data_IF_942789046164
#
_entry.id   IF_942789046164
#
_cell.length_a   1.000
_cell.length_b   1.000
_cell.length_c   1.000
_cell.angle_alpha   90.00
_cell.angle_beta   90.00
_cell.angle_gamma   90.00
#
_symmetry.space_group_name_H-M   'P 1'
#
loop_
_entity.id
_entity.type
_entity.pdbx_description
1 polymer ?
#
# COMPACT_ATOMS: atom_id res chain seq x y z
N UNK A 1 -2.07 -9.93 -39.01
CA UNK A 1 -2.52 -9.13 -38.09
C UNK A 1 -1.59 -8.76 -36.68
N UNK A 2 -1.45 -7.74 -36.64
CA UNK A 2 -0.99 -6.20 -35.50
C UNK A 2 -1.51 -6.98 -34.21
N UNK A 3 -1.02 -7.59 -33.72
CA UNK A 3 -1.28 -7.72 -31.98
C UNK A 3 -1.25 -7.04 -31.11
N UNK A 4 -1.72 -6.02 -31.00
CA UNK A 4 -1.49 -4.89 -29.78
C UNK A 4 -1.59 -5.47 -28.65
N UNK A 5 -0.91 -5.87 -27.90
CA UNK A 5 -0.99 -6.65 -25.90
C UNK A 5 -0.58 -5.34 -25.50
N UNK A 6 0.58 -4.36 -25.55
CA UNK A 6 0.52 -3.13 -24.31
C UNK A 6 0.36 -2.28 -25.56
N UNK A 7 -0.44 -0.88 -23.98
CA UNK A 7 -0.44 0.29 -25.19
C UNK A 7 0.11 1.38 -23.86
N UNK A 8 0.84 1.94 -24.32
CA UNK A 8 1.32 3.02 -23.59
C UNK A 8 0.92 4.51 -23.76
N UNK A 9 -0.24 5.09 -23.27
CA UNK A 9 -0.77 6.74 -23.39
C UNK A 9 0.38 7.28 -22.83
N UNK A 10 1.65 7.55 -23.03
CA UNK A 10 2.55 8.90 -22.44
C UNK A 10 2.01 10.15 -23.42
N UNK A 11 1.62 11.34 -22.92
CA UNK A 11 0.78 12.27 -23.51
C UNK A 11 0.24 13.24 -22.52
N UNK A 12 0.87 14.55 -22.36
CA UNK A 12 0.48 15.46 -21.37
C UNK A 12 -1.17 16.28 -21.95
N UNK A 13 -1.77 15.30 -21.78
CA UNK A 13 -3.16 15.63 -22.55
C UNK A 13 -4.40 15.48 -20.97
N UNK A 14 -4.61 16.65 -21.29
CA UNK A 14 -6.07 17.21 -20.07
C UNK A 14 -6.95 16.01 -20.36
N UNK A 15 -7.13 15.10 -21.08
CA UNK A 15 -8.37 13.88 -21.34
C UNK A 15 -7.72 13.27 -22.40
N UNK A 16 -7.65 11.93 -21.72
CA UNK A 16 -7.17 10.68 -21.98
C UNK A 16 -8.59 10.04 -22.57
N UNK A 17 -9.94 10.10 -21.96
CA UNK A 17 -11.22 9.57 -22.53
C UNK A 17 -10.84 9.06 -24.04
N UNK A 18 -11.03 10.17 -25.03
CA UNK A 18 -11.16 9.93 -26.56
C UNK A 18 -10.15 8.75 -27.12
N UNK A 19 -8.51 8.52 -26.07
CA UNK A 19 -7.83 7.60 -26.62
C UNK A 19 -8.33 6.06 -26.23
N UNK A 20 -8.46 6.29 -25.17
CA UNK A 20 -9.02 5.11 -23.73
C UNK A 20 -9.93 4.29 -24.91
N UNK A 21 -10.94 5.27 -24.74
CA UNK A 21 -12.36 4.62 -26.00
C UNK A 21 -11.93 4.36 -27.21
N UNK A 22 -11.25 4.98 -27.79
CA UNK A 22 -10.48 4.23 -29.30
C UNK A 22 -9.94 2.49 -29.39
N UNK A 23 -9.83 2.31 -28.38
CA UNK A 23 -9.54 1.18 -28.02
C UNK A 23 -10.93 0.09 -27.38
N UNK A 24 -12.12 0.36 -26.84
CA UNK A 24 -13.20 -0.65 -27.14
C UNK A 24 -13.25 -1.52 -27.78
N UNK A 25 -13.49 -2.81 -27.11
CA UNK A 25 -13.56 -4.11 -27.78
C UNK A 25 -12.37 -4.64 -27.79
N UNK A 26 -11.04 -3.79 -27.44
CA UNK A 26 -9.44 -4.68 -28.28
C UNK A 26 -9.65 -5.81 -27.18
N UNK A 27 -9.64 -6.90 -28.13
CA UNK A 27 -9.19 -8.61 -27.74
C UNK A 27 -8.11 -8.80 -27.17
N UNK A 28 -7.23 -8.27 -27.99
CA UNK A 28 -5.71 -8.15 -27.72
C UNK A 28 -5.02 -8.03 -26.36
N UNK A 29 -5.46 -7.00 -25.93
CA UNK A 29 -4.95 -5.72 -25.03
C UNK A 29 -4.79 -6.55 -23.45
N UNK A 30 -3.49 -6.81 -23.41
CA UNK A 30 -3.06 -7.21 -21.66
C UNK A 30 -2.99 -5.88 -20.91
N UNK A 31 -2.19 -4.82 -21.07
CA UNK A 31 -1.83 -3.86 -20.40
C UNK A 31 -1.85 -2.74 -20.76
N UNK A 32 -2.42 -2.09 -20.31
CA UNK A 32 -2.39 -0.57 -20.21
C UNK A 32 -1.73 0.26 -19.39
N UNK A 33 -1.12 1.54 -19.99
CA UNK A 33 -0.31 2.22 -18.91
C UNK A 33 -0.78 3.60 -19.57
N UNK A 34 -1.50 4.32 -18.21
CA UNK A 34 -1.86 5.87 -19.35
C UNK A 34 -0.44 6.71 -17.54
N UNK A 35 0.34 7.65 -18.80
CA UNK A 35 1.32 8.55 -17.85
C UNK A 35 0.98 9.62 -18.57
N UNK A 36 1.09 10.67 -17.46
CA UNK A 36 1.17 12.56 -17.52
C UNK A 36 -0.35 12.82 -18.21
N UNK A 37 -1.56 11.94 -17.95
CA UNK A 37 -3.06 12.33 -18.33
C UNK A 37 -3.36 12.92 -17.12
N UNK A 38 -5.24 12.94 -17.69
CA UNK A 38 -6.25 13.25 -16.72
C UNK A 38 -6.98 11.92 -17.49
N UNK A 39 -7.51 11.07 -16.48
CA UNK A 39 -8.86 10.22 -16.98
C UNK A 39 -10.05 11.07 -17.00
N UNK A 40 -10.62 11.35 -18.04
CA UNK A 40 -11.88 12.19 -18.19
C UNK A 40 -12.42 11.64 -19.05
N UNK A 41 -13.67 11.88 -19.61
CA UNK A 41 -14.70 11.41 -20.34
C UNK A 41 -14.60 10.06 -21.22
N UNK A 42 -14.13 9.39 -20.14
CA UNK A 42 -14.52 7.73 -20.40
C UNK A 42 -15.54 7.12 -20.59
N UNK A 43 -16.19 6.56 -21.43
CA UNK A 43 -17.22 6.02 -22.06
C UNK A 43 -17.41 4.28 -21.50
N UNK A 44 -18.43 3.95 -22.07
CA UNK A 44 -18.32 2.46 -21.63
C UNK A 44 -17.35 1.41 -22.22
N UNK A 45 -16.54 0.76 -21.57
CA UNK A 45 -15.46 0.29 -22.42
C UNK A 45 -15.35 -1.14 -22.23
N UNK A 46 -14.92 -1.98 -23.11
CA UNK A 46 -14.69 -2.90 -22.61
C UNK A 46 -13.53 -4.33 -23.04
N UNK A 47 -12.79 -4.40 -22.42
CA UNK A 47 -11.08 -4.56 -22.48
C UNK A 47 -10.98 -6.14 -21.85
N UNK A 48 -11.48 -6.98 -22.35
CA UNK A 48 -11.42 -8.62 -21.91
C UNK A 48 -10.52 -9.23 -21.24
N UNK A 49 -9.24 -8.68 -22.00
CA UNK A 49 -8.09 -9.23 -21.70
C UNK A 49 -7.13 -8.61 -20.86
N UNK A 50 -7.36 -7.52 -20.56
CA UNK A 50 -6.74 -6.42 -19.77
C UNK A 50 -6.39 -6.73 -18.12
N UNK A 51 -5.36 -7.38 -18.24
CA UNK A 51 -4.61 -8.19 -16.79
C UNK A 51 -4.43 -6.77 -15.86
N UNK A 52 -3.91 -5.59 -16.91
CA UNK A 52 -2.56 -5.12 -15.54
C UNK A 52 -3.19 -3.23 -16.24
N UNK A 53 -3.74 -2.78 -15.31
CA UNK A 53 -3.50 -1.06 -15.39
C UNK A 53 -2.58 -0.32 -14.87
N UNK A 54 -1.52 0.60 -15.33
CA UNK A 54 -0.67 1.43 -14.89
C UNK A 54 -1.15 2.69 -14.73
N UNK A 55 -1.64 3.55 -14.19
CA UNK A 55 -1.35 4.53 -14.12
C UNK A 55 -0.18 5.35 -13.34
N UNK A 56 0.51 6.57 -14.22
CA UNK A 56 1.46 7.31 -13.99
C UNK A 56 1.50 8.74 -14.08
N UNK A 57 1.44 9.41 -12.67
CA UNK A 57 1.24 11.14 -13.08
C UNK A 57 0.09 10.96 -13.28
N UNK A 58 -0.94 10.75 -13.46
CA UNK A 58 -2.31 10.52 -13.77
C UNK A 58 -3.06 11.32 -12.72
N UNK A 59 -3.80 12.46 -13.57
CA UNK A 59 -5.02 13.38 -12.52
C UNK A 59 -6.66 12.08 -12.83
N UNK A 60 -6.61 11.44 -11.68
CA UNK A 60 -8.26 11.10 -11.49
C UNK A 60 -9.18 12.28 -10.68
N UNK A 61 -10.05 12.97 -11.23
CA UNK A 61 -10.77 14.08 -10.52
C UNK A 61 -12.14 13.82 -11.52
N UNK A 62 -12.70 12.84 -12.12
CA UNK A 62 -13.83 12.36 -12.70
C UNK A 62 -14.03 10.95 -11.98
N UNK A 63 -14.92 11.03 -10.86
CA UNK A 63 -15.27 9.86 -10.25
C UNK A 63 -15.66 8.93 -11.40
N UNK A 64 -16.89 9.21 -12.19
CA UNK A 64 -17.64 8.67 -13.10
C UNK A 64 -16.52 8.17 -14.47
N UNK A 65 -15.51 9.02 -14.59
CA UNK A 65 -14.85 8.16 -15.86
C UNK A 65 -13.75 7.13 -14.87
N UNK A 66 -13.34 7.37 -13.87
CA UNK A 66 -12.42 6.53 -13.30
C UNK A 66 -12.96 5.17 -12.84
N UNK A 67 -14.10 4.99 -12.49
CA UNK A 67 -15.45 3.88 -12.60
C UNK A 67 -15.02 3.12 -14.07
N UNK A 68 -15.88 3.95 -14.78
CA UNK A 68 -15.96 3.59 -15.91
C UNK A 68 -14.61 2.78 -16.22
N UNK A 69 -13.21 2.97 -16.58
CA UNK A 69 -12.46 2.61 -16.55
C UNK A 69 -12.05 1.49 -15.81
N UNK A 70 -12.90 1.27 -14.68
CA UNK A 70 -12.22 -0.13 -13.90
C UNK A 70 -13.48 -1.03 -13.80
N UNK A 71 -14.50 -0.86 -14.50
CA UNK A 71 -15.80 -1.75 -14.18
C UNK A 71 -15.94 -2.33 -15.94
N UNK A 72 -15.04 -1.48 -16.88
CA UNK A 72 -14.92 -2.13 -18.75
C UNK A 72 -14.07 -3.32 -18.02
N UNK A 73 -13.47 -3.63 -17.21
CA UNK A 73 -12.17 -5.14 -17.34
C UNK A 73 -12.95 -5.98 -16.11
N UNK A 74 -13.13 -7.38 -16.54
CA UNK A 74 -13.17 -8.49 -15.97
C UNK A 74 -12.83 -9.35 -15.61
N UNK A 75 -11.02 -8.96 -16.13
CA UNK A 75 -10.07 -9.75 -15.89
C UNK A 75 -9.16 -9.22 -15.04
N UNK A 76 -8.68 -7.92 -14.52
CA UNK A 76 -7.83 -7.00 -14.10
C UNK A 76 -7.68 -8.22 -12.68
N UNK A 77 -6.40 -8.19 -12.38
CA UNK A 77 -5.25 -8.83 -11.59
C UNK A 77 -4.56 -8.03 -11.14
N UNK A 78 -3.87 -6.60 -11.82
CA UNK A 78 -3.01 -5.55 -11.18
C UNK A 78 -3.61 -4.51 -11.29
N UNK A 79 -3.46 -3.35 -10.23
CA UNK A 79 -3.55 -2.16 -10.61
C UNK A 79 -2.41 -1.45 -10.03
N UNK A 80 -1.36 -0.31 -10.21
CA UNK A 80 -0.53 0.79 -10.05
C UNK A 80 -0.95 1.77 -10.44
N UNK A 81 -0.77 2.83 -9.08
CA UNK A 81 -1.29 3.99 -9.00
C UNK A 81 0.07 4.46 -8.51
N UNK A 82 0.69 5.50 -9.50
CA UNK A 82 2.38 5.75 -9.05
C UNK A 82 1.87 7.63 -9.50
N UNK A 83 2.44 7.83 -8.71
CA UNK A 83 2.12 9.23 -8.49
C UNK A 83 0.80 10.59 -9.22
N UNK A 84 -0.02 9.89 -8.84
CA UNK A 84 -1.34 10.21 -9.46
C UNK A 84 -1.58 11.07 -8.48
N UNK A 85 -2.89 11.76 -8.83
CA UNK A 85 -3.20 13.23 -8.06
C UNK A 85 -5.03 12.60 -8.01
N UNK A 86 -4.99 12.13 -7.26
CA UNK A 86 -6.73 12.41 -6.53
C UNK A 86 -7.63 13.28 -5.98
N UNK A 87 -8.03 13.50 -6.76
CA UNK A 87 -9.23 14.77 -6.29
C UNK A 87 -10.58 14.55 -6.68
N UNK A 88 -11.16 13.90 -5.73
CA UNK A 88 -12.55 13.40 -5.46
C UNK A 88 -13.04 13.14 -3.95
N UNK A 89 -14.21 13.42 -3.95
CA UNK A 89 -14.39 12.75 -2.34
C UNK A 89 -14.37 11.50 -1.69
N UNK A 90 -14.65 10.58 -2.72
CA UNK A 90 -14.72 9.39 -2.53
C UNK A 90 -14.50 8.23 -4.14
N UNK A 91 -13.54 7.62 -3.47
CA UNK A 91 -12.42 7.34 -4.52
C UNK A 91 -12.44 5.20 -4.56
N UNK A 92 -13.23 4.91 -5.06
CA UNK A 92 -13.25 3.13 -4.66
C UNK A 92 -12.80 2.20 -5.82
N UNK A 93 -11.90 1.29 -5.39
CA UNK A 93 -11.25 0.33 -5.90
C UNK A 93 -12.39 -0.90 -5.84
N UNK A 94 -13.71 -0.80 -6.78
CA UNK A 94 -14.52 -1.83 -6.26
C UNK A 94 -14.18 -2.79 -7.60
N UNK A 95 -12.75 -3.90 -7.67
CA UNK A 95 -12.51 -4.23 -9.09
C UNK A 95 -12.18 -5.97 -8.26
N UNK A 96 -13.43 -6.72 -8.84
CA UNK A 96 -13.46 -8.33 -8.15
C UNK A 96 -12.59 -9.22 -8.08
N UNK A 97 -11.66 -8.93 -9.67
CA UNK A 97 -10.80 -9.79 -9.24
C UNK A 97 -9.52 -9.28 -9.13
N UNK A 98 -9.48 -8.35 -8.51
CA UNK A 98 -8.00 -7.75 -8.46
C UNK A 98 -7.13 -8.58 -7.49
N UNK A 99 -5.84 -8.94 -7.60
CA UNK A 99 -5.03 -9.27 -6.87
C UNK A 99 -4.08 -8.72 -6.13
N UNK A 100 -3.68 -7.65 -6.84
CA UNK A 100 -2.29 -6.29 -6.59
C UNK A 100 -2.64 -5.42 -6.83
N UNK A 101 -2.45 -4.50 -5.86
CA UNK A 101 -2.67 -2.88 -5.85
C UNK A 101 -1.50 -2.67 -5.23
N UNK A 102 -1.20 -1.45 -5.93
CA UNK A 102 0.30 -0.98 -5.69
C UNK A 102 -0.36 1.05 -5.64
N UNK A 103 -0.63 1.64 -4.49
CA UNK A 103 -0.75 3.06 -4.52
C UNK A 103 0.28 3.52 -3.96
N UNK A 104 1.36 4.50 -4.95
CA UNK A 104 2.99 4.96 -4.79
C UNK A 104 2.64 6.47 -4.83
N UNK A 105 2.96 7.15 -3.61
CA UNK A 105 3.53 8.61 -3.86
C UNK A 105 2.51 9.25 -4.26
N UNK A 106 0.93 9.24 -4.47
CA UNK A 106 -0.13 9.30 -4.81
C UNK A 106 -0.47 10.42 -3.73
N UNK A 107 -0.85 11.71 -4.81
CA UNK A 107 -1.40 12.83 -3.58
C UNK A 107 -2.86 12.36 -3.72
N UNK A 108 -3.55 12.04 -2.92
CA UNK A 108 -4.91 12.37 -2.30
C UNK A 108 -5.42 13.20 -1.52
N UNK A 109 -6.79 14.02 -1.74
CA UNK A 109 -7.03 15.01 -1.10
C UNK A 109 -7.68 14.13 0.20
N UNK A 110 -6.91 14.93 1.14
CA UNK A 110 -7.23 14.69 2.82
C UNK A 110 -8.53 14.64 2.80
N UNK A 111 -9.72 15.37 2.46
CA UNK A 111 -10.96 14.68 2.71
C UNK A 111 -11.77 13.96 1.81
N UNK A 112 -11.13 13.02 1.12
CA UNK A 112 -11.02 11.87 0.26
C UNK A 112 -11.18 10.70 0.85
N UNK A 113 -12.31 9.92 0.76
CA UNK A 113 -12.67 8.53 1.37
C UNK A 113 -11.59 7.44 0.70
N UNK A 114 -11.17 6.98 0.97
CA UNK A 114 -10.43 6.03 -0.24
C UNK A 114 -11.24 4.55 0.09
N UNK A 115 -12.14 4.09 -0.59
CA UNK A 115 -12.50 2.54 -0.74
C UNK A 115 -12.23 1.27 -1.15
N UNK A 116 -11.54 0.22 -0.91
CA UNK A 116 -11.00 -0.86 -1.27
C UNK A 116 -12.05 -2.08 -1.08
N UNK A 117 -12.83 -2.80 -1.94
CA UNK A 117 -13.37 -3.31 -2.51
C UNK A 117 -13.37 -4.11 -3.29
N UNK A 118 -12.35 -5.34 -2.98
CA UNK A 118 -11.72 -6.14 -4.04
C UNK A 118 -11.33 -7.48 -3.04
N UNK A 119 -12.57 -8.18 -2.91
CA UNK A 119 -12.20 -9.40 -2.69
C UNK A 119 -11.21 -10.49 -2.68
N UNK A 120 -10.85 -10.72 -3.75
CA UNK A 120 -9.94 -11.13 -3.84
C UNK A 120 -8.76 -10.92 -4.16
N UNK A 121 -8.36 -9.56 -3.26
CA UNK A 121 -6.79 -9.13 -3.04
C UNK A 121 -5.93 -10.01 -2.50
N UNK A 122 -5.07 -10.31 -2.82
CA UNK A 122 -3.93 -11.28 -2.07
C UNK A 122 -2.72 -10.16 -1.91
N UNK A 123 -2.69 -9.03 -2.52
CA UNK A 123 -1.09 -8.48 -1.85
C UNK A 123 -1.62 -6.83 -2.25
N UNK A 124 -1.59 -6.02 -1.18
CA UNK A 124 -1.49 -4.58 -1.22
C UNK A 124 -0.36 -3.64 -1.08
N UNK A 125 0.40 -2.91 -1.58
CA UNK A 125 1.85 -2.13 -1.75
C UNK A 125 1.33 -1.09 -1.26
N UNK A 126 1.13 -0.05 -0.15
CA UNK A 126 0.89 1.73 0.01
C UNK A 126 2.12 2.06 0.57
N UNK A 127 2.38 3.08 -0.43
CA UNK A 127 3.57 4.16 -0.24
C UNK A 127 2.56 5.56 -0.17
N UNK A 128 2.82 6.38 0.96
CA UNK A 128 2.05 7.84 0.47
C UNK A 128 1.43 8.06 2.01
N UNK A 129 0.61 9.24 1.79
CA UNK A 129 0.34 10.27 2.82
C UNK A 129 -1.10 9.25 3.32
N UNK A 130 -1.81 8.94 4.87
CA UNK A 130 -2.68 8.77 5.08
C UNK A 130 -3.66 9.84 4.89
N UNK A 131 -4.78 8.75 4.11
CA UNK A 131 -6.33 10.03 3.84
C UNK A 131 -7.17 9.80 5.01
N UNK A 132 -7.92 10.81 5.30
CA UNK A 132 -8.63 10.78 6.09
C UNK A 132 -9.43 9.45 6.54
N UNK A 133 -10.07 8.68 5.73
CA UNK A 133 -10.87 7.65 5.98
C UNK A 133 -10.29 6.52 4.68
N UNK A 134 -9.80 5.20 5.44
CA UNK A 134 -10.10 4.10 4.81
C UNK A 134 -10.73 3.11 5.01
N UNK A 135 -12.01 2.95 4.17
CA UNK A 135 -12.68 1.75 4.16
C UNK A 135 -12.00 0.25 3.23
N UNK A 136 -12.34 -0.67 3.65
CA UNK A 136 -11.88 -2.08 3.28
C UNK A 136 -13.14 -3.01 3.21
N UNK A 137 -13.25 -3.75 2.09
CA UNK A 137 -14.19 -4.76 2.68
C UNK A 137 -13.17 -6.00 3.22
N UNK A 138 -13.99 -7.17 3.79
CA UNK A 138 -13.59 -8.39 4.46
C UNK A 138 -12.21 -8.78 3.24
N UNK A 139 -11.14 -9.40 3.72
CA UNK A 139 -9.96 -9.75 2.63
C UNK A 139 -9.65 -10.74 3.18
N UNK A 140 -9.96 -11.85 2.70
CA UNK A 140 -9.79 -13.38 2.96
C UNK A 140 -8.47 -13.82 2.55
N UNK A 141 -8.28 -13.27 1.50
CA UNK A 141 -7.29 -13.93 0.61
C UNK A 141 -5.58 -13.13 0.96
N UNK A 142 -6.05 -11.91 1.25
CA UNK A 142 -4.78 -11.30 1.10
C UNK A 142 -3.59 -11.89 2.65
N UNK A 143 -2.35 -11.86 1.60
CA UNK A 143 -0.97 -12.37 1.97
C UNK A 143 0.09 -11.69 2.04
N UNK A 144 -0.23 -10.62 1.46
CA UNK A 144 1.25 -10.09 1.53
C UNK A 144 0.35 -8.21 1.64
N UNK A 145 1.31 -7.53 2.82
CA UNK A 145 0.96 -6.30 2.99
C UNK A 145 2.49 -5.24 3.09
N UNK A 146 2.43 -4.25 2.28
CA UNK A 146 3.85 -2.92 2.71
C UNK A 146 2.79 -2.20 2.14
N UNK A 147 3.44 -1.24 3.79
CA UNK A 147 2.75 0.03 4.25
C UNK A 147 4.30 1.11 4.66
N UNK A 148 4.19 1.89 3.42
CA UNK A 148 4.96 3.07 3.76
C UNK A 148 3.93 4.64 4.15
N UNK A 149 3.60 4.74 5.10
CA UNK A 149 3.27 6.09 5.06
C UNK A 149 4.59 7.28 5.23
N UNK A 150 4.33 8.10 4.64
CA UNK A 150 5.34 9.48 4.36
C UNK A 150 4.52 10.50 5.50
N UNK A 151 5.24 11.18 6.50
CA UNK A 151 4.36 12.35 6.74
C UNK A 151 4.67 13.57 5.86
N UNK A 152 3.16 14.25 5.91
CA UNK A 152 3.11 15.55 5.18
C UNK A 152 4.37 16.22 5.02
N UNK A 153 4.98 16.96 6.24
CA UNK A 153 5.92 17.97 6.08
C UNK A 153 7.56 17.41 5.05
N UNK A 154 7.74 15.59 4.91
CA UNK A 154 8.80 15.37 4.15
C UNK A 154 8.31 15.17 3.15
N UNK A 155 6.71 15.62 2.43
CA UNK A 155 6.61 15.72 1.10
C UNK A 155 7.00 16.76 0.94
N UNK A 156 6.79 17.52 1.21
CA UNK A 156 6.17 19.10 1.51
C UNK A 156 8.16 19.94 1.35
N UNK A 157 8.92 19.52 2.83
CA UNK A 157 9.60 19.95 2.70
C UNK A 157 10.84 19.29 2.68
N UNK A 158 12.22 19.17 2.40
CA UNK A 158 13.66 18.60 2.73
C UNK A 158 13.95 18.04 3.40
N UNK A 159 15.01 16.83 3.54
CA UNK A 159 14.99 15.98 4.73
C UNK A 159 15.30 16.74 6.07
N UNK A 160 15.49 17.93 6.31
CA UNK A 160 16.77 18.15 6.90
C UNK A 160 15.70 18.53 8.83
N UNK A 161 14.44 19.17 8.48
CA UNK A 161 14.13 19.32 9.80
C UNK A 161 13.42 17.68 10.92
N UNK A 162 13.83 17.81 12.36
CA UNK A 162 13.19 17.05 13.33
C UNK A 162 11.97 16.78 13.34
N UNK A 163 11.59 15.52 13.26
CA UNK A 163 10.15 15.45 12.87
C UNK A 163 9.40 15.46 14.49
N UNK A 164 8.24 16.49 14.02
CA UNK A 164 7.40 16.19 15.05
C UNK A 164 6.47 15.59 15.03
N UNK A 165 6.51 14.52 16.13
CA UNK A 165 5.73 13.44 16.90
C UNK A 165 4.24 14.02 16.71
N UNK A 166 3.53 15.12 16.73
CA UNK A 166 2.36 15.93 16.11
C UNK A 166 1.79 15.79 14.05
N UNK A 167 2.51 15.20 13.72
CA UNK A 167 2.42 15.25 12.59
C UNK A 167 2.22 13.68 11.62
N UNK A 168 2.15 12.95 12.43
CA UNK A 168 1.24 11.32 12.74
C UNK A 168 -0.07 10.93 13.71
N UNK A 169 -1.07 10.72 11.85
CA UNK A 169 -2.36 10.41 12.68
C UNK A 169 -2.38 9.21 12.90
N UNK A 170 -1.80 9.41 14.51
CA UNK A 170 -1.62 7.42 15.04
C UNK A 170 -3.19 6.55 15.09
N UNK A 171 -4.24 7.22 15.00
CA UNK A 171 -5.81 6.41 15.20
C UNK A 171 -5.39 6.26 13.66
N UNK A 172 -5.76 6.94 12.62
CA UNK A 172 -5.83 6.66 11.00
C UNK A 172 -4.91 5.81 10.44
N UNK A 173 -3.58 5.94 11.28
CA UNK A 173 -2.37 4.41 11.25
C UNK A 173 -2.77 3.35 11.53
N UNK A 174 -3.63 2.98 12.80
CA UNK A 174 -4.32 1.72 13.36
C UNK A 174 -5.29 1.70 12.56
N UNK A 175 -6.31 2.40 11.74
CA UNK A 175 -6.88 1.86 10.94
C UNK A 175 -6.45 1.13 9.49
N UNK A 176 -5.62 1.83 8.85
CA UNK A 176 -4.75 1.26 8.19
C UNK A 176 -3.94 -0.33 7.99
N UNK A 177 -3.88 -0.54 9.25
CA UNK A 177 -3.17 -1.71 9.51
C UNK A 177 -4.08 -2.81 9.91
N UNK A 178 -4.86 -2.59 11.16
CA UNK A 178 -5.77 -3.13 11.87
C UNK A 178 -6.43 -4.69 10.71
N UNK A 179 -7.09 -4.18 9.92
CA UNK A 179 -7.93 -5.58 8.89
C UNK A 179 -6.71 -6.31 8.31
N UNK A 180 -5.62 -5.92 8.01
CA UNK A 180 -4.39 -6.71 7.87
C UNK A 180 -3.46 -7.41 8.69
N UNK A 181 -4.55 -8.01 10.02
CA UNK A 181 -3.93 -9.36 11.10
C UNK A 181 -3.79 -10.63 10.16
N UNK A 182 -4.54 -10.98 9.31
CA UNK A 182 -4.32 -12.23 8.79
C UNK A 182 -2.80 -12.15 7.78
N UNK A 183 -1.84 -11.35 8.07
CA UNK A 183 -1.13 -11.60 6.41
C UNK A 183 0.28 -12.22 6.94
N UNK A 184 0.56 -13.49 5.74
CA UNK A 184 1.50 -14.15 5.85
C UNK A 184 3.09 -13.47 5.66
N UNK A 185 3.15 -12.22 4.82
CA UNK A 185 3.85 -10.74 4.76
C UNK A 185 3.45 -9.81 5.24
N UNK A 186 4.46 -9.23 5.98
CA UNK A 186 4.28 -7.82 6.15
C UNK A 186 5.82 -6.71 5.96
N UNK A 187 5.32 -5.75 5.15
CA UNK A 187 6.55 -5.03 4.98
C UNK A 187 6.10 -3.31 5.36
N UNK A 188 6.94 -2.95 6.75
CA UNK A 188 6.85 -1.53 7.12
C UNK A 188 7.79 -0.79 7.08
N UNK A 189 7.60 0.50 6.61
CA UNK A 189 8.59 1.53 5.89
C UNK A 189 9.09 2.80 7.43
N UNK A 190 9.99 2.76 7.87
CA UNK A 190 10.28 3.82 8.66
C UNK A 190 9.47 4.15 9.54
N UNK A 191 8.73 5.26 8.87
CA UNK A 191 7.57 6.35 9.33
C UNK A 191 6.42 5.63 9.69
N UNK A 192 6.10 4.30 9.12
CA UNK A 192 5.16 3.56 9.44
C UNK A 192 5.29 2.59 10.80
N UNK A 193 6.71 2.27 11.01
CA UNK A 193 7.25 1.76 12.72
C UNK A 193 7.40 3.14 13.39
N UNK A 194 7.16 3.97 13.24
CA UNK A 194 7.59 5.36 14.33
C UNK A 194 5.62 5.51 14.80
N UNK A 195 4.58 5.45 13.47
CA UNK A 195 3.79 5.60 13.87
C UNK A 195 2.89 4.15 14.67
N UNK A 196 3.70 2.74 14.95
CA UNK A 196 3.22 2.00 14.97
C UNK A 196 3.59 2.09 16.77
N UNK A 197 4.84 2.65 16.98
CA UNK A 197 5.47 2.90 18.47
C UNK A 197 4.35 3.71 19.15
N UNK A 198 4.04 5.34 18.40
CA UNK A 198 3.79 5.88 19.28
C UNK A 198 2.01 5.69 19.00
N UNK A 199 1.57 4.20 18.98
CA UNK A 199 -0.05 4.45 19.05
C UNK A 199 -0.33 4.06 20.91
N UNK A 200 -1.48 4.00 21.09
CA UNK A 200 -1.80 4.11 22.06
C UNK A 200 -2.33 2.66 22.55
N UNK A 201 -2.83 1.77 21.63
CA UNK A 201 -3.32 0.73 20.99
C UNK A 201 -2.08 -0.63 21.84
N UNK A 202 -2.61 -1.73 21.72
CA UNK A 202 -1.86 -2.81 21.42
C UNK A 202 -1.07 -3.50 20.56
N UNK A 203 -0.06 -3.31 20.15
CA UNK A 203 0.78 -3.75 18.37
C UNK A 203 -0.60 -4.78 18.19
N UNK A 204 -0.37 -5.03 16.49
CA UNK A 204 -1.87 -6.31 16.34
C UNK A 204 -0.75 -7.43 16.17
N UNK A 205 -1.86 -8.55 16.78
CA UNK A 205 -1.25 -9.50 16.66
C UNK A 205 -1.71 -10.27 14.81
N UNK A 206 -0.27 -10.97 15.14
CA UNK A 206 -0.10 -11.18 13.66
C UNK A 206 0.47 -13.05 13.45
N UNK A 207 -0.78 -13.60 13.59
CA UNK A 207 -0.45 -14.99 14.26
C UNK A 207 -0.03 -15.56 12.90
N UNK A 208 -0.60 -15.53 11.37
CA UNK A 208 -0.32 -16.09 10.16
C UNK A 208 1.34 -15.72 9.89
N UNK A 209 1.86 -14.50 9.95
CA UNK A 209 2.91 -13.93 9.87
C UNK A 209 4.05 -14.71 9.89
N UNK A 210 4.46 -14.86 8.62
CA UNK A 210 5.63 -15.96 8.40
C UNK A 210 6.80 -15.08 7.72
N UNK A 211 6.93 -13.96 7.58
CA UNK A 211 7.89 -12.52 6.82
C UNK A 211 7.92 -11.58 7.65
N UNK A 212 8.40 -11.05 8.19
CA UNK A 212 8.27 -9.46 9.15
C UNK A 212 9.60 -8.68 7.99
N UNK A 213 9.49 -7.72 7.03
CA UNK A 213 10.17 -6.73 6.74
C UNK A 213 10.07 -5.56 7.40
N UNK A 214 11.19 -5.18 8.34
CA UNK A 214 11.08 -3.50 8.37
C UNK A 214 12.27 -3.28 7.99
N UNK A 215 12.31 -1.62 7.42
CA UNK A 215 12.45 -1.24 6.28
C UNK A 215 14.33 -0.75 7.03
N UNK A 216 14.46 0.98 7.07
CA UNK A 216 15.14 1.32 7.86
C UNK A 216 14.82 1.42 9.26
N UNK A 217 14.97 0.70 10.60
CA UNK A 217 14.57 0.76 11.94
C UNK A 217 15.39 2.24 12.59
N UNK A 218 14.50 3.36 13.37
CA UNK A 218 15.30 3.85 14.33
C UNK A 218 14.91 3.41 15.72
N UNK A 219 15.12 4.55 16.58
CA UNK A 219 15.03 3.83 17.81
C UNK A 219 13.58 3.40 18.09
N UNK A 220 12.13 4.04 17.92
CA UNK A 220 10.77 3.60 17.71
C UNK A 220 10.90 2.03 17.35
N UNK A 221 11.61 1.63 16.41
CA UNK A 221 11.76 0.18 15.94
C UNK A 221 12.25 -0.69 16.80
N UNK A 222 13.33 0.11 17.13
CA UNK A 222 14.14 -1.13 18.89
C UNK A 222 13.35 -0.99 19.76
N UNK A 223 12.30 -0.80 20.02
CA UNK A 223 11.46 -0.56 21.47
C UNK A 223 10.58 -1.43 20.71
N UNK A 224 10.12 -1.26 19.58
CA UNK A 224 8.68 -2.17 19.77
C UNK A 224 9.05 -3.30 18.49
N UNK A 225 10.35 -3.50 18.09
CA UNK A 225 10.47 -5.59 17.61
C UNK A 225 10.19 -5.79 18.87
N UNK A 226 10.27 -6.35 19.71
CA UNK A 226 10.57 -7.33 21.10
C UNK A 226 8.82 -7.75 20.64
N UNK A 227 7.86 -6.84 20.83
CA UNK A 227 6.16 -6.73 20.82
C UNK A 227 6.20 -7.43 19.56
N UNK A 228 6.51 -7.21 18.40
CA UNK A 228 6.26 -7.45 16.99
C UNK A 228 5.99 -8.93 16.91
N UNK A 229 7.81 -9.04 17.23
CA UNK A 229 7.89 -10.41 17.94
C UNK A 229 7.32 -11.31 18.23
N UNK A 230 6.82 -10.87 19.88
CA UNK A 230 5.94 -11.65 20.65
C UNK A 230 4.48 -12.07 19.90
N UNK A 231 4.21 -11.24 19.58
CA UNK A 231 2.77 -10.92 18.23
C UNK A 231 3.12 -11.62 16.80
N UNK A 232 4.25 -12.13 16.43
CA UNK A 232 4.37 -12.80 15.24
C UNK A 232 4.68 -14.63 15.83
N UNK A 233 3.76 -15.45 16.30
CA UNK A 233 4.26 -16.34 16.54
C UNK A 233 4.84 -17.69 15.79
N UNK A 234 4.47 -17.20 14.49
CA UNK A 234 4.56 -18.54 13.06
C UNK A 234 5.99 -17.46 12.57
N UNK A 235 6.70 -16.51 12.78
CA UNK A 235 7.98 -16.04 12.17
C UNK A 235 8.32 -16.83 11.30
N UNK A 236 9.35 -17.04 10.30
CA UNK A 236 10.15 -17.97 9.68
C UNK A 236 11.44 -16.91 9.34
N UNK A 237 11.10 -15.72 9.18
CA UNK A 237 11.78 -14.78 8.43
C UNK A 237 12.09 -13.37 8.48
N UNK A 238 12.73 -13.05 9.61
CA UNK A 238 13.49 -11.44 10.10
C UNK A 238 13.61 -11.14 8.99
N UNK A 239 13.73 -9.89 8.68
CA UNK A 239 14.93 -8.74 7.55
C UNK A 239 14.34 -7.26 8.36
N UNK A 240 15.43 -6.56 8.83
CA UNK A 240 15.49 -5.15 8.98
C UNK A 240 17.12 -4.73 8.32
N UNK A 241 16.82 -3.61 8.35
CA UNK A 241 18.39 -2.27 8.24
C UNK A 241 18.19 -1.51 9.38
N UNK A 242 19.51 -1.21 9.87
CA UNK A 242 20.04 -0.26 10.52
C UNK A 242 20.58 -0.61 11.90
N UNK A 243 21.38 -1.85 12.11
CA UNK A 243 21.57 -2.43 13.01
C UNK A 243 22.52 -1.69 13.81
N UNK A 244 23.48 -0.93 12.83
CA UNK A 244 24.65 -0.19 13.45
C UNK A 244 24.45 1.45 13.71
N UNK A 245 23.11 2.01 13.24
CA UNK A 245 23.29 3.26 13.24
C UNK A 245 22.47 3.96 14.43
N UNK A 246 22.14 3.27 15.46
CA UNK A 246 21.43 3.76 16.99
C UNK A 246 22.39 3.32 17.45
N UNK A 247 22.85 4.04 18.53
CA UNK A 247 23.82 3.70 20.04
C UNK A 247 22.80 3.46 21.11
N UNK A 248 22.47 2.14 21.25
CA UNK A 248 21.67 1.80 22.70
C UNK A 248 20.40 0.96 21.84
N UNK A 249 20.12 1.16 20.99
CA UNK A 249 18.81 0.01 20.18
C UNK A 249 18.95 -1.33 20.59
N UNK A 250 19.80 -1.82 20.86
CA UNK A 250 19.70 -3.18 20.79
C UNK A 250 19.81 -3.38 22.53
N UNK A 251 20.07 -2.43 23.17
CA UNK A 251 20.13 -2.67 24.63
C UNK A 251 18.39 -2.27 24.97
N UNK A 252 17.78 -1.25 24.40
CA UNK A 252 16.26 -1.00 24.26
C UNK A 252 15.55 -2.04 23.76
N UNK A 253 15.84 -2.99 22.39
CA UNK A 253 15.30 -4.28 22.62
C UNK A 253 15.41 -5.14 23.39
N UNK A 254 16.68 -5.64 24.03
CA UNK A 254 16.60 -6.83 24.96
C UNK A 254 15.63 -6.27 26.29
N UNK A 255 15.50 -4.73 26.54
CA UNK A 255 14.81 -4.52 27.68
C UNK A 255 13.02 -4.83 27.30
N UNK A 256 12.51 -4.51 26.13
CA UNK A 256 11.49 -4.44 25.59
C UNK A 256 10.83 -6.07 25.87
N UNK A 257 11.90 -7.11 25.67
CA UNK A 257 11.37 -8.37 25.69
C UNK A 257 10.88 -8.79 26.91
N UNK A 258 9.53 -9.67 27.12
CA UNK A 258 9.28 -10.06 28.43
C UNK A 258 10.07 -11.69 28.51
N UNK A 259 10.51 -12.21 27.64
CA UNK A 259 11.17 -13.63 27.71
C UNK A 259 11.60 -13.58 25.93
N UNK A 260 11.90 -14.98 26.20
CA UNK A 260 12.34 -15.15 24.26
C UNK A 260 11.20 -15.32 23.43
N UNK A 261 10.75 -15.20 22.16
CA UNK A 261 9.33 -14.68 21.79
C UNK A 261 9.77 -16.54 21.08
N UNK A 262 8.02 -16.78 20.90
CA UNK A 262 7.79 -18.20 20.26
C UNK A 262 8.57 -18.65 19.31
N UNK A 263 8.18 -17.74 18.17
CA UNK A 263 8.78 -17.99 17.29
C UNK A 263 10.42 -17.91 17.17
N UNK A 264 11.33 -17.30 17.86
CA UNK A 264 12.38 -17.27 18.03
C UNK A 264 13.46 -18.51 18.52
N UNK A 265 11.95 -19.51 19.69
CA UNK A 265 12.25 -20.37 20.54
C UNK A 265 12.79 -21.70 19.67
N UNK A 266 11.44 -22.02 18.29
CA UNK A 266 11.67 -22.85 17.49
C UNK A 266 13.00 -22.95 16.77
N UNK A 267 13.77 -21.74 16.64
CA UNK A 267 15.18 -22.05 16.00
C UNK A 267 16.44 -21.75 17.10
N UNK A 268 16.26 -21.47 18.14
CA UNK A 268 17.32 -21.52 19.36
C UNK A 268 17.14 -23.07 19.68
N UNK A 269 17.15 -24.03 18.83
CA UNK A 269 17.97 -25.78 19.49
C UNK A 269 19.47 -25.48 20.06
N UNK A 270 19.24 -25.33 21.57
CA UNK A 270 20.50 -25.14 22.45
C UNK A 270 21.71 -26.25 21.89
N UNK A 271 23.13 -25.55 21.64
CA UNK A 271 24.04 -26.48 21.72
C UNK A 271 24.85 -26.74 22.92
#
# INVERSE_FOLDING_TARGET
MLRVQNVCLNASMKDSGKVINAFHGCTSLVELYLVNCSVRNVSHIEFPSLKTIVLDHVELSDGESSALLFDGCSVIETLVLSHCEINMDYFCIGIPWLKNLYIRCCFINSSTTVDIDSPELESLYYVGMLVEVFEFAEFDHIRGLAIHVIPMNKLLQGDDDELDSSCYDFVKYAELVNPFSGVESLCLGQFSIEALYHQLLPLPKFCSLKSLHLDTIGMAGWIILGGLLENASNLETLHFQGFNMYEGGFASFFSSLNGVPTCLSSSLKGD
#
